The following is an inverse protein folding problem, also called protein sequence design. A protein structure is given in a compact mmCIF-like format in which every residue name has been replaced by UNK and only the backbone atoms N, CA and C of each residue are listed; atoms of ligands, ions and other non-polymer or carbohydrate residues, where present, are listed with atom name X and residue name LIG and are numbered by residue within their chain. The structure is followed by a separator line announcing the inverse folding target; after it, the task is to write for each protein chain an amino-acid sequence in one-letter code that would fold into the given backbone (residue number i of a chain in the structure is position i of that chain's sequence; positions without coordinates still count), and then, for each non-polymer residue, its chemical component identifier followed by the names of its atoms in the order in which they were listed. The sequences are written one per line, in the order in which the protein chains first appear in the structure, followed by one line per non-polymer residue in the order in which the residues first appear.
data_IF_291417747544
#
_entry.id   IF_291417747544
#
_cell.length_a   1.000
_cell.length_b   1.000
_cell.length_c   1.000
_cell.angle_alpha   90.00
_cell.angle_beta   90.00
_cell.angle_gamma   90.00
#
_symmetry.space_group_name_H-M   'P 1'
#
loop_
_entity.id
_entity.type
_entity.pdbx_description
1 polymer ?
#
# COMPACT_ATOMS: atom_id res chain seq x y z
N UNK A 1 -1.23 -50.09 2.91
CA UNK A 1 -2.23 -48.88 3.45
C UNK A 1 -1.50 -47.21 3.47
N UNK A 2 -2.32 -46.51 3.46
CA UNK A 2 -1.77 -45.21 3.88
C UNK A 2 -2.40 -44.82 4.72
N UNK A 3 -1.40 -44.03 6.23
CA UNK A 3 -2.23 -43.40 7.40
C UNK A 3 -1.80 -41.91 6.98
N UNK A 4 -3.14 -41.05 7.33
CA UNK A 4 -2.68 -39.56 7.75
C UNK A 4 -3.26 -39.40 8.59
N UNK A 5 -3.16 -38.12 9.43
CA UNK A 5 -3.46 -37.50 10.62
C UNK A 5 -3.34 -35.88 10.56
N UNK A 6 -3.94 -35.55 11.23
CA UNK A 6 -4.14 -33.42 10.74
C UNK A 6 -4.37 -33.21 11.88
N UNK A 7 -3.51 -32.04 12.32
CA UNK A 7 -3.48 -31.41 13.39
C UNK A 7 -3.40 -29.88 13.10
N UNK A 8 -4.40 -29.20 13.82
CA UNK A 8 -4.03 -27.86 13.72
C UNK A 8 -3.54 -26.67 15.09
N UNK A 9 -2.99 -25.92 14.40
CA UNK A 9 -2.12 -24.91 15.54
C UNK A 9 -2.49 -23.91 15.44
N UNK A 10 -2.84 -23.01 16.43
CA UNK A 10 -3.21 -21.56 16.19
C UNK A 10 -2.04 -20.73 16.23
N UNK A 11 -1.69 -19.61 15.61
CA UNK A 11 -0.97 -18.53 15.86
C UNK A 11 -0.91 -17.83 16.71
N UNK A 12 0.07 -16.98 16.94
CA UNK A 12 -0.26 -15.32 18.16
C UNK A 12 -0.12 -14.42 17.47
N UNK A 13 -0.84 -14.00 16.36
CA UNK A 13 -0.99 -12.76 15.78
C UNK A 13 0.42 -12.18 14.92
N UNK A 14 1.05 -12.21 14.38
CA UNK A 14 2.46 -11.67 14.08
C UNK A 14 2.21 -12.29 12.16
N UNK A 15 2.56 -11.42 11.11
CA UNK A 15 2.42 -11.35 9.74
C UNK A 15 3.95 -11.99 9.65
N UNK A 16 4.84 -12.07 10.03
CA UNK A 16 5.94 -12.61 10.03
C UNK A 16 6.29 -13.88 9.97
N UNK A 17 4.98 -15.17 10.66
CA UNK A 17 4.63 -16.48 11.05
C UNK A 17 4.26 -16.68 9.80
N UNK A 18 3.84 -16.12 8.95
CA UNK A 18 3.42 -16.28 7.64
C UNK A 18 4.78 -16.58 6.47
N UNK A 19 5.99 -16.45 6.86
CA UNK A 19 6.99 -16.83 6.14
C UNK A 19 7.41 -17.58 6.49
N UNK A 20 7.77 -19.09 5.16
CA UNK A 20 7.80 -20.68 5.43
C UNK A 20 8.84 -21.00 6.61
N UNK A 21 9.89 -20.22 6.38
CA UNK A 21 10.91 -20.61 7.62
C UNK A 21 10.41 -19.95 9.32
N UNK A 22 10.01 -18.92 9.25
CA UNK A 22 9.42 -18.46 10.24
C UNK A 22 8.27 -19.56 11.04
N UNK A 23 7.49 -20.11 10.15
CA UNK A 23 6.64 -20.56 10.70
C UNK A 23 6.50 -21.70 11.01
N UNK A 24 7.61 -22.49 10.49
CA UNK A 24 8.81 -23.85 11.42
C UNK A 24 9.04 -23.51 12.63
N UNK A 25 9.82 -22.09 12.82
CA UNK A 25 10.51 -22.13 14.00
C UNK A 25 8.70 -21.87 15.17
N UNK A 26 7.72 -21.05 14.96
CA UNK A 26 6.85 -20.60 15.31
C UNK A 26 5.75 -21.90 15.79
N UNK A 27 5.78 -23.31 15.05
CA UNK A 27 5.59 -24.69 15.28
C UNK A 27 6.13 -25.13 16.31
N UNK A 28 7.60 -25.07 15.96
CA UNK A 28 8.30 -25.90 17.06
C UNK A 28 8.25 -25.02 18.52
N UNK A 29 7.90 -23.96 19.00
CA UNK A 29 7.52 -22.86 20.08
C UNK A 29 8.62 -22.01 19.74
N UNK A 30 9.23 -22.02 18.97
CA UNK A 30 10.36 -21.18 19.06
C UNK A 30 10.02 -19.64 18.58
N UNK A 31 10.75 -18.64 19.05
CA UNK A 31 10.35 -17.34 17.76
C UNK A 31 10.42 -17.35 16.43
N UNK A 32 9.01 -16.82 15.99
CA UNK A 32 9.18 -16.51 14.87
C UNK A 32 9.53 -16.00 13.92
N UNK A 33 11.35 -16.55 13.96
CA UNK A 33 11.94 -15.54 12.74
C UNK A 33 12.69 -16.79 12.01
N UNK A 34 12.55 -16.03 10.55
CA UNK A 34 13.23 -16.72 9.37
C UNK A 34 14.88 -17.59 9.77
N UNK A 35 15.13 -18.35 9.00
CA UNK A 35 15.85 -19.24 8.94
C UNK A 35 16.87 -18.55 7.35
N UNK A 36 18.13 -18.92 7.75
CA UNK A 36 18.87 -18.50 6.74
C UNK A 36 18.73 -19.82 5.75
N UNK A 37 18.65 -20.16 4.16
CA UNK A 37 19.22 -21.33 3.73
C UNK A 37 20.17 -21.61 3.12
N UNK A 38 20.81 -22.41 3.03
CA UNK A 38 20.75 -23.29 3.53
C UNK A 38 20.49 -23.94 5.05
N UNK A 39 20.33 -25.00 5.28
CA UNK A 39 18.97 -25.92 4.72
C UNK A 39 17.68 -25.70 4.32
N UNK A 40 16.92 -25.86 3.25
CA UNK A 40 15.92 -26.13 2.38
C UNK A 40 14.64 -26.98 3.43
N UNK A 41 13.56 -26.07 3.99
CA UNK A 41 12.61 -27.23 4.48
C UNK A 41 12.36 -28.35 3.82
N UNK A 42 12.21 -28.75 2.71
CA UNK A 42 12.20 -30.14 1.96
C UNK A 42 13.32 -31.31 2.30
N UNK A 43 14.34 -30.73 3.09
CA UNK A 43 15.30 -31.30 3.45
C UNK A 43 15.60 -31.55 5.11
N UNK A 44 15.10 -30.18 5.77
CA UNK A 44 15.18 -30.35 6.93
C UNK A 44 13.86 -29.05 7.50
N UNK A 45 13.28 -29.64 7.76
CA UNK A 45 11.42 -28.48 8.12
C UNK A 45 11.52 -28.48 9.65
N UNK A 46 10.18 -28.69 9.57
CA UNK A 46 9.47 -29.03 10.98
C UNK A 46 10.47 -30.51 11.87
N UNK A 47 11.15 -30.02 13.02
CA UNK A 47 11.68 -30.86 13.67
C UNK A 47 12.94 -32.12 13.05
N UNK A 48 13.39 -31.32 12.56
CA UNK A 48 14.72 -31.59 11.50
C UNK A 48 13.73 -32.59 10.48
N UNK A 49 12.46 -32.68 10.28
CA UNK A 49 12.29 -33.62 9.00
C UNK A 49 12.44 -33.02 7.89
N UNK A 50 11.41 -33.79 6.80
CA UNK A 50 11.20 -32.92 5.13
C UNK A 50 10.03 -32.52 5.68
N UNK A 51 9.82 -31.32 5.42
CA UNK A 51 8.42 -30.44 5.52
C UNK A 51 8.21 -29.56 3.63
N UNK A 52 6.80 -29.87 3.16
CA UNK A 52 6.73 -29.24 2.36
C UNK A 52 5.58 -27.79 3.22
N UNK A 53 5.83 -26.89 3.11
CA UNK A 53 4.86 -25.68 3.24
C UNK A 53 4.07 -25.39 1.91
N UNK A 54 2.87 -25.29 1.97
CA UNK A 54 2.15 -24.68 0.72
C UNK A 54 0.57 -23.97 1.52
N UNK A 55 0.07 -23.11 0.57
CA UNK A 55 -0.85 -22.11 1.02
C UNK A 55 -2.40 -23.22 0.67
N UNK A 56 -3.56 -22.57 1.43
CA UNK A 56 -4.84 -23.29 1.63
C UNK A 56 -5.32 -23.39 0.25
N UNK A 57 -5.13 -22.02 -0.64
CA UNK A 57 -5.88 -21.90 -1.66
C UNK A 57 -4.62 -22.61 -2.86
N UNK A 58 -3.68 -23.17 -2.54
CA UNK A 58 -2.84 -24.34 -3.09
C UNK A 58 -3.57 -25.37 -2.98
N UNK A 59 -3.52 -25.86 -1.32
CA UNK A 59 -4.76 -27.39 -1.63
C UNK A 59 -5.40 -27.17 -1.62
N UNK A 60 -6.41 -26.33 -2.08
CA UNK A 60 -7.54 -26.25 -1.97
C UNK A 60 -7.91 -26.48 -3.45
N UNK A 61 -7.12 -26.24 -4.79
CA UNK A 61 -6.94 -26.52 -5.99
C UNK A 61 -6.79 -27.74 -6.22
N UNK A 62 -5.91 -28.67 -5.63
CA UNK A 62 -5.21 -30.16 -5.81
C UNK A 62 -6.46 -31.56 -5.57
N UNK A 63 -7.86 -30.84 -4.84
CA UNK A 63 -8.94 -32.35 -5.30
C UNK A 63 -9.27 -31.55 -6.51
N UNK A 64 -9.66 -30.12 -6.77
CA UNK A 64 -10.27 -30.39 -8.35
C UNK A 64 -9.44 -30.50 -9.42
N UNK A 65 -8.17 -30.19 -9.14
CA UNK A 65 -7.35 -31.04 -10.32
C UNK A 65 -7.14 -32.21 -10.59
N UNK A 66 -7.55 -32.77 -9.61
CA UNK A 66 -7.43 -34.49 -9.34
C UNK A 66 -8.55 -35.09 -10.32
N UNK A 67 -9.84 -34.02 -9.66
CA UNK A 67 -10.88 -35.07 -10.01
C UNK A 67 -11.42 -34.40 -11.50
N UNK A 68 -11.16 -33.35 -12.05
CA UNK A 68 -11.17 -32.60 -13.64
C UNK A 68 -10.24 -33.03 -14.21
N UNK A 69 -8.82 -33.30 -13.97
CA UNK A 69 -7.52 -33.61 -15.03
C UNK A 69 -6.92 -32.15 -14.77
N UNK A 70 -5.63 -32.46 -15.15
CA UNK A 70 -4.54 -31.54 -14.60
C UNK A 70 -4.57 -30.31 -16.18
N UNK A 71 -5.46 -30.83 -17.84
CA UNK A 71 -5.52 -30.58 -18.70
C UNK A 71 -6.56 -29.43 -18.63
N UNK A 72 -7.52 -29.95 -17.53
CA UNK A 72 -8.50 -28.39 -17.12
C UNK A 72 -8.34 -27.60 -16.32
N UNK A 73 -7.65 -27.05 -15.27
CA UNK A 73 -7.35 -26.21 -15.06
C UNK A 73 -6.10 -25.68 -15.70
N UNK A 74 -5.18 -26.32 -16.76
CA UNK A 74 -4.52 -25.79 -17.51
C UNK A 74 -5.38 -24.86 -18.45
N UNK A 75 -6.29 -25.49 -18.94
CA UNK A 75 -7.00 -24.65 -19.95
C UNK A 75 -7.77 -23.30 -19.40
N UNK A 76 -7.40 -23.14 -18.23
CA UNK A 76 -7.89 -21.66 -17.85
C UNK A 76 -6.34 -21.40 -17.36
N UNK A 77 -6.21 -19.92 -17.81
CA UNK A 77 -5.63 -18.88 -17.40
C UNK A 77 -4.40 -18.87 -18.68
N UNK A 78 -3.23 -17.96 -18.32
CA UNK A 78 -2.07 -17.68 -19.48
C UNK A 78 -1.34 -19.06 -19.38
N UNK A 79 -0.70 -18.87 -20.29
CA UNK A 79 0.27 -19.91 -21.00
C UNK A 79 1.22 -20.25 -19.70
N UNK A 80 1.85 -19.58 -19.36
CA UNK A 80 2.59 -19.78 -17.93
C UNK A 80 2.15 -19.01 -16.74
N UNK A 81 0.70 -18.86 -16.39
CA UNK A 81 0.18 -18.70 -15.31
C UNK A 81 -1.09 -19.26 -15.23
N UNK A 82 -1.59 -20.43 -15.04
CA UNK A 82 -2.38 -21.26 -15.26
C UNK A 82 -3.35 -21.27 -14.04
N UNK A 83 -4.22 -21.68 -14.17
CA UNK A 83 -5.45 -22.19 -13.18
C UNK A 83 -6.53 -20.10 -12.88
N UNK A 84 -7.11 -20.32 -11.73
CA UNK A 84 -7.49 -19.49 -11.38
C UNK A 84 -6.75 -18.34 -9.58
N UNK A 85 -7.14 -17.74 -9.51
CA UNK A 85 -6.54 -16.89 -8.19
C UNK A 85 -7.48 -15.95 -7.29
N UNK A 86 -7.90 -16.18 -6.36
CA UNK A 86 -8.55 -15.34 -4.95
C UNK A 86 -7.93 -14.07 -4.88
N UNK A 87 -8.73 -12.94 -5.09
CA UNK A 87 -8.15 -11.55 -4.10
C UNK A 87 -9.15 -11.38 -3.35
N UNK A 88 -8.73 -10.44 -3.10
CA UNK A 88 -9.29 -9.63 -1.58
C UNK A 88 -9.35 -8.11 -2.29
N UNK A 89 -10.39 -8.10 -2.50
CA UNK A 89 -10.58 -6.55 -3.36
C UNK A 89 -11.28 -5.94 -2.04
N UNK A 90 -10.50 -4.48 -2.06
CA UNK A 90 -10.76 -3.11 -0.70
C UNK A 90 -10.62 -2.39 -1.14
N UNK A 91 -10.20 -1.10 -0.79
CA UNK A 91 -10.62 0.72 -0.73
C UNK A 91 -11.31 1.16 -1.29
N UNK A 92 -11.09 2.02 -2.26
CA UNK A 92 -11.65 3.26 -2.62
C UNK A 92 -12.75 2.33 -4.14
N UNK A 93 -13.47 1.43 -3.87
CA UNK A 93 -14.53 0.89 -4.56
C UNK A 93 -15.66 0.23 -4.18
N UNK A 94 -16.87 0.27 -5.09
CA UNK A 94 -18.12 0.36 -4.58
C UNK A 94 -18.43 -1.50 -4.46
N UNK A 95 -18.06 -2.54 -5.13
CA UNK A 95 -18.07 -3.95 -4.70
C UNK A 95 -16.67 -3.72 -4.20
N UNK A 96 -16.71 -4.39 -2.90
CA UNK A 96 -15.59 -5.11 -2.15
C UNK A 96 -16.03 -6.59 -1.50
N UNK A 97 -15.24 -7.22 -1.48
CA UNK A 97 -15.00 -8.50 -1.18
C UNK A 97 -13.71 -9.61 -2.11
N UNK A 98 -14.12 -10.79 -1.53
CA UNK A 98 -13.52 -12.22 -1.91
C UNK A 98 -13.83 -12.26 -3.64
N UNK A 99 -13.00 -12.26 -4.50
CA UNK A 99 -13.26 -12.83 -6.14
C UNK A 99 -12.10 -13.74 -6.38
N UNK A 100 -12.71 -14.15 -7.39
CA UNK A 100 -11.93 -15.77 -7.93
C UNK A 100 -12.37 -15.41 -9.40
N UNK A 101 -10.74 -14.96 -10.08
CA UNK A 101 -10.82 -14.74 -11.33
C UNK A 101 -9.59 -15.60 -12.14
N UNK A 102 -9.76 -15.84 -13.38
CA UNK A 102 -8.91 -16.35 -14.26
C UNK A 102 -7.69 -15.88 -14.19
N UNK A 103 -6.35 -16.24 -14.16
CA UNK A 103 -5.43 -15.76 -14.62
C UNK A 103 -4.79 -15.10 -15.67
N UNK A 104 -4.70 -13.83 -15.67
CA UNK A 104 -4.15 -12.90 -17.08
C UNK A 104 -5.97 -12.12 -17.38
N UNK A 105 -6.86 -12.19 -16.11
CA UNK A 105 -7.95 -11.44 -16.31
C UNK A 105 -7.50 -9.89 -16.15
N UNK A 106 -7.77 -9.04 -16.55
CA UNK A 106 -7.09 -7.07 -16.99
C UNK A 106 -7.47 -7.04 -15.56
N UNK A 107 -6.91 -6.05 -14.92
CA UNK A 107 -6.94 -4.91 -13.94
C UNK A 107 -8.25 -4.56 -14.29
N UNK A 108 -8.42 -3.59 -15.42
CA UNK A 108 -9.44 -2.97 -16.03
C UNK A 108 -11.04 -3.83 -15.76
N UNK A 109 -10.79 -4.80 -15.98
CA UNK A 109 -12.32 -6.32 -15.40
C UNK A 109 -12.21 -6.44 -14.35
N UNK A 110 -11.37 -6.28 -13.46
CA UNK A 110 -11.01 -6.74 -11.89
C UNK A 110 -11.92 -5.04 -11.52
N UNK A 111 -11.65 -4.54 -11.68
CA UNK A 111 -11.94 -2.79 -11.27
C UNK A 111 -13.27 -1.69 -11.89
N UNK A 112 -13.36 -2.20 -12.66
CA UNK A 112 -14.97 -1.63 -13.26
C UNK A 112 -15.62 -2.80 -13.44
N UNK A 113 -15.36 -3.80 -14.52
CA UNK A 113 -16.66 -4.82 -14.11
C UNK A 113 -17.26 -5.82 -12.83
N UNK A 114 -15.66 -6.40 -12.37
CA UNK A 114 -16.20 -6.68 -11.42
C UNK A 114 -16.92 -5.84 -10.05
N UNK A 115 -15.54 -4.86 -9.56
CA UNK A 115 -15.53 -4.08 -8.54
C UNK A 115 -16.74 -2.76 -8.44
N UNK A 116 -17.23 -2.58 -9.92
CA UNK A 116 -18.21 -1.71 -10.23
C UNK A 116 -17.66 -0.27 -10.19
N UNK A 117 -16.34 -0.36 -10.14
CA UNK A 117 -15.80 0.88 -10.01
C UNK A 117 -15.64 1.86 -8.85
N UNK A 118 -15.03 3.42 -9.28
CA UNK A 118 -15.08 3.74 -8.04
C UNK A 118 -16.00 4.69 -7.50
N UNK A 119 -16.18 4.71 -6.31
CA UNK A 119 -16.97 5.27 -5.74
C UNK A 119 -17.46 6.93 -6.15
N UNK A 120 -18.98 7.29 -6.52
CA UNK A 120 -18.96 8.93 -6.74
C UNK A 120 -18.74 9.43 -8.25
N UNK A 121 -18.15 8.55 -8.77
CA UNK A 121 -17.08 8.75 -10.45
C UNK A 121 -16.01 9.51 -10.78
N UNK A 122 -15.45 8.69 -9.24
CA UNK A 122 -14.09 9.87 -8.86
C UNK A 122 -13.28 8.78 -9.93
N UNK A 123 -11.54 9.32 -10.59
CA UNK A 123 -11.23 9.09 -10.74
C UNK A 123 -9.78 7.61 -10.23
N UNK A 124 -9.92 6.43 -11.04
CA UNK A 124 -8.89 5.53 -10.94
C UNK A 124 -7.58 6.10 -10.84
N UNK A 125 -6.66 6.14 -9.79
CA UNK A 125 -5.21 6.14 -9.65
C UNK A 125 -4.57 5.20 -9.79
N UNK A 126 -4.54 4.33 -8.68
CA UNK A 126 -4.22 3.47 -8.53
C UNK A 126 -4.44 1.67 -7.89
N UNK A 127 -4.01 1.08 -8.19
CA UNK A 127 -3.97 -0.27 -7.39
C UNK A 127 -2.63 -1.29 -6.85
N UNK A 128 -2.68 -1.05 -4.90
CA UNK A 128 -1.74 -1.80 -4.72
C UNK A 128 -2.43 -3.24 -5.11
N UNK A 129 -0.90 -4.23 -5.32
CA UNK A 129 -1.24 -5.41 -5.27
C UNK A 129 -0.31 -6.30 -4.74
N UNK A 130 -0.63 -7.99 -4.20
CA UNK A 130 0.59 -7.92 -3.54
C UNK A 130 0.31 -8.40 -1.64
N UNK A 131 -0.67 -7.64 -1.19
CA UNK A 131 -1.02 -7.29 0.47
C UNK A 131 0.07 -5.98 0.51
N UNK A 132 0.66 -5.81 1.95
CA UNK A 132 1.27 -4.28 2.79
C UNK A 132 2.45 -4.29 1.85
N UNK A 133 3.54 -5.75 1.37
CA UNK A 133 4.71 -5.36 0.84
C UNK A 133 4.39 -5.58 -0.79
N UNK A 134 3.33 -4.88 -1.21
CA UNK A 134 3.45 -5.66 -2.68
C UNK A 134 3.47 -3.90 -3.27
N UNK A 135 3.65 -3.93 -5.11
CA UNK A 135 3.67 -2.61 -5.12
C UNK A 135 2.24 -2.22 -5.98
N UNK A 136 2.34 -0.57 -5.88
CA UNK A 136 1.24 0.59 -6.36
C UNK A 136 1.43 0.62 -8.07
N UNK A 137 0.04 -0.02 -9.04
CA UNK A 137 -0.06 -0.24 -10.04
C UNK A 137 -0.61 1.38 -10.63
N UNK A 138 -0.18 2.16 -11.30
CA UNK A 138 -1.09 3.40 -11.86
C UNK A 138 -2.17 3.27 -13.20
N UNK A 139 -3.10 4.05 -13.35
CA UNK A 139 -4.25 4.11 -13.98
C UNK A 139 -3.37 3.97 -15.33
N UNK A 140 -2.64 3.91 -15.72
CA UNK A 140 -1.81 4.16 -17.31
C UNK A 140 -1.53 2.37 -17.44
N UNK A 141 -1.85 1.53 -16.79
CA UNK A 141 -1.44 0.03 -16.48
C UNK A 141 -2.65 -0.70 -16.23
N UNK A 142 -3.79 -0.41 -16.45
CA UNK A 142 -4.87 -0.63 -16.57
C UNK A 142 -5.43 -2.06 -17.06
N UNK A 143 -4.73 -2.01 -18.62
CA UNK A 143 -4.85 -2.90 -19.38
C UNK A 143 -4.00 -3.95 -19.34
N UNK A 144 -3.21 -4.23 -17.74
CA UNK A 144 -2.36 -5.17 -18.13
C UNK A 144 -2.97 -6.47 -17.57
N UNK A 145 -2.71 -7.75 -17.57
CA UNK A 145 -2.92 -8.82 -17.56
C UNK A 145 -2.72 -9.16 -16.12
N UNK A 146 -3.39 -9.49 -15.18
CA UNK A 146 -3.00 -10.70 -14.08
C UNK A 146 -2.30 -11.23 -13.90
N UNK A 147 -1.24 -11.21 -13.78
CA UNK A 147 -0.28 -12.55 -13.74
C UNK A 147 1.05 -12.42 -13.43
N UNK A 148 1.86 -13.72 -12.72
CA UNK A 148 2.92 -13.17 -12.03
C UNK A 148 4.57 -12.93 -12.75
N UNK A 149 4.19 -12.82 -14.19
CA UNK A 149 5.65 -11.98 -14.68
C UNK A 149 4.92 -10.79 -15.24
N UNK A 150 4.06 -10.07 -15.86
CA UNK A 150 3.43 -8.99 -15.80
C UNK A 150 3.10 -7.83 -14.33
N UNK A 151 2.97 -8.53 -13.19
CA UNK A 151 3.06 -7.86 -12.27
C UNK A 151 4.23 -7.63 -11.58
N UNK A 152 5.43 -8.46 -11.35
CA UNK A 152 6.57 -8.56 -11.30
C UNK A 152 7.50 -6.70 -12.19
N UNK A 153 7.02 -6.97 -13.43
CA UNK A 153 7.42 -6.04 -14.27
C UNK A 153 7.45 -4.44 -13.60
N UNK A 154 5.78 -4.57 -13.52
CA UNK A 154 5.30 -3.58 -12.98
C UNK A 154 5.79 -2.80 -11.43
N UNK A 155 6.89 -3.80 -11.02
CA UNK A 155 7.44 -3.56 -9.24
C UNK A 155 6.46 -3.81 -8.59
N UNK A 156 5.41 -4.68 -8.31
CA UNK A 156 4.55 -5.42 -7.79
C UNK A 156 4.84 -6.97 -7.29
N UNK A 157 3.76 -7.54 -7.31
CA UNK A 157 3.85 -8.80 -7.17
C UNK A 157 2.60 -9.42 -6.98
N UNK A 158 2.46 -10.63 -7.18
CA UNK A 158 1.48 -11.90 -6.72
C UNK A 158 1.81 -12.05 -5.02
N UNK A 159 1.37 -11.62 -4.25
CA UNK A 159 1.29 -11.60 -2.95
C UNK A 159 0.15 -12.88 -2.57
N UNK A 160 -0.34 -12.38 -1.76
CA UNK A 160 -1.65 -12.76 -0.58
C UNK A 160 -2.79 -12.67 -1.36
N UNK A 161 -3.18 -11.91 -2.73
CA UNK A 161 -4.02 -11.35 -3.17
C UNK A 161 -4.83 -10.32 -2.68
N UNK A 162 -4.44 -9.94 -2.06
CA UNK A 162 -4.79 -8.36 -1.95
C UNK A 162 -4.44 -7.46 -2.48
N UNK A 163 -5.76 -6.74 -3.15
CA UNK A 163 -5.98 -5.77 -4.08
C UNK A 163 -6.64 -4.01 -3.38
N UNK A 164 -5.88 -3.60 -3.18
CA UNK A 164 -6.39 -2.16 -2.27
C UNK A 164 -6.15 -1.09 -3.22
N UNK A 165 -7.63 -0.61 -4.03
CA UNK A 165 -7.97 0.59 -4.97
C UNK A 165 -8.22 1.68 -4.16
N UNK A 166 -7.15 2.89 -4.75
CA UNK A 166 -7.11 4.09 -4.54
C UNK A 166 -7.36 5.33 -5.60
N UNK A 167 -8.22 6.14 -5.09
CA UNK A 167 -8.58 7.37 -5.86
C UNK A 167 -7.83 8.38 -6.25
N UNK A 168 -7.87 9.88 -7.06
CA UNK A 168 -7.61 10.93 -7.19
C UNK A 168 -7.46 11.15 -5.99
N UNK A 169 -7.95 11.52 -4.52
CA UNK A 169 -7.86 11.83 -3.50
C UNK A 169 -7.26 11.39 -2.38
N UNK A 170 -6.58 10.53 -2.87
CA UNK A 170 -5.17 9.31 -2.10
C UNK A 170 -4.05 10.01 -2.63
N UNK A 171 -2.98 10.38 -1.19
CA UNK A 171 -1.62 10.79 -1.73
C UNK A 171 -0.65 9.24 -1.85
N UNK A 172 -0.05 9.39 -2.61
CA UNK A 172 0.77 8.33 -2.89
C UNK A 172 1.79 7.98 -1.59
N UNK A 173 2.31 9.15 -1.27
CA UNK A 173 3.73 9.35 -0.31
C UNK A 173 2.93 9.15 0.91
N UNK A 174 1.65 9.54 1.21
CA UNK A 174 0.96 8.68 2.66
C UNK A 174 0.87 7.26 2.52
N UNK A 175 0.22 6.59 1.55
CA UNK A 175 -0.09 5.34 1.19
C UNK A 175 1.54 4.82 1.38
N UNK A 176 2.55 5.19 0.65
CA UNK A 176 3.63 4.57 0.62
C UNK A 176 4.10 4.57 2.54
N UNK A 177 3.98 5.40 2.96
CA UNK A 177 4.18 5.88 4.22
C UNK A 177 3.70 4.46 5.30
N UNK A 178 1.95 4.42 5.36
CA UNK A 178 1.10 3.35 5.88
C UNK A 178 1.40 2.19 5.60
N UNK A 179 1.82 1.79 4.17
CA UNK A 179 2.35 0.32 4.33
C UNK A 179 3.54 -0.11 4.69
N UNK A 180 4.77 0.82 4.54
CA UNK A 180 5.65 0.57 5.44
C UNK A 180 6.04 0.53 7.12
N UNK A 181 4.97 1.55 7.39
CA UNK A 181 4.46 1.14 8.97
C UNK A 181 4.30 -0.04 9.25
N UNK A 182 3.40 -0.17 8.85
CA UNK A 182 3.02 -2.12 9.15
C UNK A 182 3.86 -2.77 8.85
N UNK A 183 4.76 -2.36 8.18
CA UNK A 183 5.87 -3.54 8.05
C UNK A 183 6.68 -3.38 8.74
N UNK A 184 6.97 -2.01 9.25
CA UNK A 184 8.39 -1.85 10.31
C UNK A 184 7.74 -2.70 11.88
N UNK A 185 6.19 -2.39 12.38
CA UNK A 185 5.65 -3.21 13.19
C UNK A 185 5.59 -4.75 12.81
N UNK A 186 5.28 -5.26 11.93
CA UNK A 186 5.29 -6.43 11.79
C UNK A 186 7.06 -7.70 11.35
N UNK A 187 7.90 -6.41 11.37
CA UNK A 187 9.04 -7.17 11.47
C UNK A 187 9.70 -7.89 12.67
N UNK A 188 10.07 -8.84 12.45
CA UNK A 188 10.61 -10.05 13.23
C UNK A 188 12.21 -9.41 14.06
N UNK A 189 12.78 -8.83 13.31
CA UNK A 189 13.84 -7.50 13.53
C UNK A 189 14.59 -8.36 14.05
N UNK A 190 14.86 -9.79 12.85
CA UNK A 190 16.44 -10.33 12.81
C UNK A 190 17.68 -9.98 12.16
N UNK A 191 16.86 -9.25 11.18
CA UNK A 191 18.36 -8.87 10.16
C UNK A 191 18.35 -6.91 10.16
N UNK A 192 19.27 -6.86 10.61
CA UNK A 192 19.67 -5.19 10.15
C UNK A 192 19.17 -4.60 9.29
N UNK A 193 19.70 -5.05 8.03
CA UNK A 193 19.07 -3.89 6.81
C UNK A 193 17.39 -3.91 6.74
N UNK A 194 16.68 -5.06 7.48
CA UNK A 194 15.15 -4.91 7.80
C UNK A 194 14.71 -4.10 8.69
N UNK A 195 15.01 -4.50 9.85
CA UNK A 195 15.21 -4.34 11.35
C UNK A 195 15.31 -2.81 11.52
N UNK A 196 16.57 -2.08 11.06
CA UNK A 196 16.66 -0.43 11.02
C UNK A 196 16.33 0.09 10.00
N UNK A 197 16.44 -0.60 8.65
CA UNK A 197 16.56 0.40 7.59
C UNK A 197 15.22 0.57 6.91
N UNK A 198 14.12 -0.48 7.60
CA UNK A 198 12.73 0.06 7.25
C UNK A 198 12.39 1.36 8.19
N UNK A 199 12.65 1.02 9.74
CA UNK A 199 12.38 2.42 9.97
C UNK A 199 12.97 3.49 10.03
N UNK A 200 14.06 3.86 9.01
CA UNK A 200 14.93 4.85 8.51
C UNK A 200 14.32 5.27 7.17
N UNK A 201 13.44 4.91 6.45
CA UNK A 201 12.50 4.77 5.05
C UNK A 201 11.61 5.32 5.90
N UNK A 202 10.64 4.79 6.76
CA UNK A 202 9.48 5.65 7.65
C UNK A 202 10.19 6.95 8.32
N UNK A 203 10.96 6.86 8.96
CA UNK A 203 11.19 8.49 9.34
C UNK A 203 11.71 9.41 8.31
N UNK A 204 12.18 9.17 6.92
CA UNK A 204 12.49 9.97 5.76
C UNK A 204 10.94 10.09 5.27
N UNK A 205 10.05 9.14 5.37
CA UNK A 205 8.63 9.53 4.73
C UNK A 205 7.99 10.45 5.40
N UNK A 206 7.89 10.01 7.06
CA UNK A 206 6.95 10.98 7.63
C UNK A 206 7.84 11.98 7.77
N UNK A 207 9.08 12.43 7.81
CA UNK A 207 9.54 13.97 7.42
C UNK A 207 9.23 14.47 6.11
N UNK A 208 8.99 13.95 5.10
CA UNK A 208 8.41 14.40 3.79
C UNK A 208 6.69 14.74 4.33
N UNK A 209 6.07 13.93 4.39
CA UNK A 209 4.57 14.21 4.74
C UNK A 209 4.59 14.96 6.00
N UNK A 210 5.33 15.63 6.42
CA UNK A 210 4.98 16.63 7.73
C UNK A 210 6.10 17.75 7.28
N UNK A 211 6.38 18.10 5.74
CA UNK A 211 6.87 19.00 4.58
C UNK A 211 8.31 19.14 5.31
N UNK A 212 8.50 18.79 6.15
CA UNK A 212 10.41 19.17 6.18
C UNK A 212 11.34 18.21 5.60
N UNK A 213 10.83 17.47 4.50
CA UNK A 213 11.34 16.95 3.00
C UNK A 213 12.45 17.84 2.83
N UNK A 214 13.15 17.43 2.34
CA UNK A 214 14.26 18.15 1.33
C UNK A 214 14.62 17.42 -0.02
N UNK A 215 14.75 17.65 -1.33
CA UNK A 215 15.29 16.99 -2.15
C UNK A 215 16.11 16.24 -2.09
N UNK A 216 17.30 15.84 -1.38
CA UNK A 216 18.41 14.97 -1.32
C UNK A 216 17.92 13.82 -0.39
N UNK A 217 16.21 14.08 0.43
CA UNK A 217 15.85 12.95 0.97
C UNK A 217 15.03 11.73 0.05
N UNK A 218 14.49 12.26 -1.04
CA UNK A 218 14.41 11.09 -2.24
C UNK A 218 15.20 10.13 -2.91
N UNK A 219 16.24 10.69 -3.11
CA UNK A 219 17.92 10.28 -3.39
C UNK A 219 18.22 8.87 -2.38
N UNK A 220 18.23 9.42 -0.88
CA UNK A 220 18.79 8.63 0.28
C UNK A 220 17.74 7.75 0.06
N UNK A 221 16.35 7.73 0.03
CA UNK A 221 14.94 7.05 0.37
C UNK A 221 15.10 5.60 -0.95
N UNK A 222 15.73 6.03 -2.22
CA UNK A 222 15.66 5.26 -2.54
C UNK A 222 16.52 4.53 -2.93
N UNK A 223 17.52 4.99 -2.68
CA UNK A 223 18.93 3.88 -2.40
C UNK A 223 18.97 3.01 -1.06
N UNK A 224 18.26 4.09 -0.15
CA UNK A 224 18.13 2.88 0.98
C UNK A 224 16.89 1.52 0.74
N UNK A 225 16.22 1.95 0.53
CA UNK A 225 14.98 1.31 -0.26
C UNK A 225 15.55 0.15 -1.11
N UNK A 226 16.54 0.32 -2.61
CA UNK A 226 17.31 -1.08 -3.07
C UNK A 226 18.20 -1.52 -2.18
N UNK A 227 18.91 -1.62 -0.99
CA UNK A 227 19.77 -1.40 -0.33
C UNK A 227 19.18 -2.63 0.61
N UNK A 228 17.94 -2.23 1.07
CA UNK A 228 17.06 -3.42 1.81
C UNK A 228 16.35 -4.56 1.32
N UNK A 229 16.13 -4.19 -0.27
CA UNK A 229 15.81 -5.53 -1.13
C UNK A 229 16.34 -5.99 -1.18
N UNK A 230 17.70 -5.44 -1.47
CA UNK A 230 18.82 -6.55 -1.68
C UNK A 230 19.44 -7.44 -0.60
N UNK A 231 19.49 -7.04 0.34
CA UNK A 231 20.19 -7.34 1.62
C UNK A 231 19.40 -7.67 2.90
N UNK A 232 17.96 -7.86 3.06
CA UNK A 232 17.11 -8.50 3.89
C UNK A 232 17.20 -9.98 3.43
N UNK A 233 17.47 -10.93 4.72
CA UNK A 233 17.19 -11.93 4.73
C UNK A 233 15.94 -13.21 4.48
N UNK A 234 14.67 -12.12 4.37
CA UNK A 234 13.20 -12.82 4.29
C UNK A 234 12.41 -11.92 2.92
N UNK A 235 11.58 -12.69 2.75
CA UNK A 235 10.71 -12.17 1.46
C UNK A 235 9.97 -10.88 2.09
N UNK A 236 9.42 -10.73 3.74
CA UNK A 236 8.83 -9.67 4.03
C UNK A 236 10.02 -8.51 3.85
N UNK A 237 11.29 -8.75 4.17
CA UNK A 237 12.50 -7.35 4.52
C UNK A 237 12.73 -7.05 2.88
N UNK A 238 12.79 -8.13 1.93
CA UNK A 238 12.80 -7.88 0.51
C UNK A 238 11.98 -7.23 -0.31
N UNK A 239 10.60 -6.95 0.13
CA UNK A 239 9.66 -6.69 -0.71
C UNK A 239 8.74 -5.79 0.43
N UNK A 240 9.31 -5.17 1.24
CA UNK A 240 9.09 -4.30 2.67
C UNK A 240 9.26 -2.55 1.15
N UNK A 241 10.33 -2.66 0.33
CA UNK A 241 10.52 -1.34 0.38
C UNK A 241 9.71 -1.16 -1.59
N UNK A 242 8.81 -1.97 -1.59
CA UNK A 242 8.26 -2.02 -3.04
C UNK A 242 7.06 -1.18 -3.40
N UNK A 243 6.14 -1.14 -1.84
CA UNK A 243 5.19 0.24 -1.66
C UNK A 243 5.93 1.69 -2.00
N UNK A 244 7.23 1.78 -1.62
CA UNK A 244 7.96 3.16 -1.79
C UNK A 244 8.89 3.49 -3.54
N UNK A 245 9.08 1.85 -3.84
CA UNK A 245 10.00 2.19 -5.02
C UNK A 245 8.73 2.15 -5.81
N UNK A 246 7.80 1.71 -5.97
CA UNK A 246 6.67 1.70 -7.00
C UNK A 246 6.27 3.16 -7.19
N UNK A 247 5.79 3.74 -5.74
CA UNK A 247 5.02 5.34 -5.66
C UNK A 247 6.25 6.22 -6.25
N UNK A 248 7.64 6.35 -5.71
CA UNK A 248 8.55 6.46 -6.53
C UNK A 248 8.87 7.07 -7.86
N UNK A 249 8.97 5.52 -8.50
CA UNK A 249 8.56 5.54 -9.93
C UNK A 249 7.59 6.41 -10.24
N UNK A 250 6.17 5.94 -10.55
CA UNK A 250 5.00 6.27 -10.94
C UNK A 250 4.50 7.46 -10.65
N UNK A 251 4.68 8.27 -9.28
CA UNK A 251 3.80 9.06 -8.86
C UNK A 251 5.14 10.29 -8.23
N UNK A 252 6.36 10.27 -8.74
CA UNK A 252 7.22 10.97 -8.09
C UNK A 252 6.72 12.85 -8.05
N UNK A 253 6.70 12.93 -8.68
CA UNK A 253 6.02 14.25 -8.88
C UNK A 253 4.71 14.69 -7.27
N UNK A 254 4.26 13.78 -6.97
CA UNK A 254 3.74 13.76 -5.54
C UNK A 254 4.80 14.37 -4.54
N UNK A 255 5.76 13.21 -4.68
CA UNK A 255 6.65 13.38 -3.74
C UNK A 255 7.60 14.56 -3.95
N UNK A 256 7.91 14.97 -5.12
CA UNK A 256 8.56 16.59 -5.54
C UNK A 256 7.26 17.85 -4.58
N UNK A 257 6.51 17.61 -4.56
CA UNK A 257 5.30 18.68 -4.83
C UNK A 257 5.65 18.71 -2.85
N UNK A 258 5.64 17.53 -2.13
CA UNK A 258 6.05 17.67 -0.83
C UNK A 258 7.16 18.07 -0.19
N UNK A 259 8.03 17.84 -1.10
CA UNK A 259 9.34 18.05 -0.64
C UNK A 259 9.67 19.95 -1.18
N UNK A 260 9.31 20.41 -2.39
CA UNK A 260 9.59 21.61 -3.09
C UNK A 260 8.41 22.84 -2.78
N UNK A 261 7.36 22.15 -3.04
CA UNK A 261 6.17 23.34 -2.82
C UNK A 261 5.57 23.03 -2.07
N UNK A 262 5.91 22.44 -0.73
CA UNK A 262 5.86 22.25 0.37
C UNK A 262 4.02 22.00 0.51
N UNK A 263 3.40 20.89 -0.11
CA UNK A 263 2.15 20.89 -0.38
C UNK A 263 1.53 19.67 -0.65
N UNK A 264 0.56 18.97 0.03
CA UNK A 264 0.29 17.69 -0.72
C UNK A 264 -1.05 18.03 -1.73
N UNK A 265 -0.94 17.32 -2.73
CA UNK A 265 -1.98 17.53 -4.13
C UNK A 265 -3.23 17.00 -3.62
N UNK A 266 -3.27 15.76 -2.83
CA UNK A 266 -4.28 15.20 -2.55
C UNK A 266 -5.14 15.58 -1.46
N UNK A 267 -4.43 16.78 -0.59
CA UNK A 267 -4.77 17.24 0.40
C UNK A 267 -5.03 16.44 1.77
N UNK A 268 -4.50 14.61 1.93
CA UNK A 268 -4.25 14.23 2.61
C UNK A 268 -3.38 14.26 4.01
N UNK A 269 -2.10 15.02 4.14
CA UNK A 269 -0.90 14.88 4.64
C UNK A 269 -1.41 16.48 5.54
N UNK A 270 -1.77 16.84 6.75
CA UNK A 270 -2.36 17.48 7.45
C UNK A 270 -0.93 18.79 7.44
N UNK A 271 0.11 18.34 7.64
CA UNK A 271 1.37 19.48 7.74
C UNK A 271 1.44 20.17 6.63
N UNK A 272 1.03 19.52 5.22
CA UNK A 272 1.09 20.47 4.20
C UNK A 272 -0.04 21.05 3.35
N UNK A 273 -1.08 20.84 4.33
CA UNK A 273 -2.60 21.25 3.84
C UNK A 273 -2.48 23.06 4.06
N UNK A 274 -3.16 23.62 2.91
CA UNK A 274 -3.10 25.18 2.27
C UNK A 274 -4.50 25.65 2.24
N UNK A 275 -5.09 26.53 2.79
CA UNK A 275 -6.55 26.48 3.25
C UNK A 275 -6.47 28.39 2.18
N UNK A 276 -7.30 28.04 1.32
CA UNK A 276 -7.10 28.91 -0.10
C UNK A 276 -8.28 29.48 -0.10
N UNK A 277 -8.69 30.94 0.01
CA UNK A 277 -9.88 31.90 -0.01
C UNK A 277 -10.13 31.59 -1.50
N UNK A 278 -11.39 31.44 -2.78
CA UNK A 278 -11.86 31.43 -3.58
C UNK A 278 -12.76 32.65 -4.10
N UNK A 279 -11.42 33.77 -4.30
CA UNK A 279 -12.23 35.16 -4.25
C UNK A 279 -13.08 35.35 -4.51
N UNK A 280 -14.07 34.26 -5.78
CA UNK A 280 -15.23 34.74 -6.38
C UNK A 280 -16.65 34.22 -5.74
N UNK A 281 -16.51 33.27 -4.92
CA UNK A 281 -17.30 32.33 -3.66
C UNK A 281 -17.24 33.62 -2.61
N UNK A 282 -16.48 34.86 -1.82
CA UNK A 282 -16.31 35.16 -1.05
C UNK A 282 -16.98 36.67 -1.02
N UNK A 283 -17.98 36.55 -0.16
CA UNK A 283 -19.11 37.70 0.56
C UNK A 283 -17.87 38.27 1.64
N UNK A 284 -17.19 38.27 2.06
CA UNK A 284 -16.58 39.57 2.37
C UNK A 284 -17.15 39.77 3.77
N UNK A 285 -17.86 38.51 4.47
CA UNK A 285 -18.56 38.75 5.46
C UNK A 285 -17.56 38.44 6.76
N UNK A 286 -16.43 38.07 6.96
CA UNK A 286 -15.52 38.29 7.77
C UNK A 286 -15.82 36.71 9.46
N UNK A 287 -17.06 35.82 8.61
CA UNK A 287 -17.18 34.86 9.38
C UNK A 287 -15.52 34.11 9.51
N UNK A 288 -15.06 33.19 8.35
CA UNK A 288 -13.69 33.18 8.62
C UNK A 288 -12.38 33.55 9.44
N UNK A 289 -12.47 34.73 9.30
CA UNK A 289 -11.45 35.13 10.49
C UNK A 289 -11.62 35.46 12.02
N UNK A 290 -13.00 35.66 12.51
CA UNK A 290 -13.39 35.33 13.35
C UNK A 290 -13.47 34.27 13.89
N UNK A 291 -13.79 33.07 13.31
CA UNK A 291 -13.51 31.73 13.52
C UNK A 291 -11.70 30.91 13.63
N UNK A 292 -11.33 32.16 13.26
CA UNK A 292 -9.46 31.40 13.17
C UNK A 292 -8.94 31.80 14.61
N UNK A 293 -8.39 30.41 14.96
CA UNK A 293 -8.17 30.47 16.24
C UNK A 293 -6.63 31.06 16.41
N UNK A 294 -5.94 31.52 15.59
CA UNK A 294 -4.35 32.41 15.66
C UNK A 294 -4.77 33.64 15.04
N UNK A 295 -5.95 33.83 14.38
CA UNK A 295 -5.58 35.59 13.65
C UNK A 295 -5.08 35.77 12.40
N UNK A 296 -4.85 33.97 11.56
CA UNK A 296 -4.06 34.26 10.49
C UNK A 296 -5.16 34.61 9.28
N UNK A 297 -6.27 35.11 9.85
CA UNK A 297 -6.83 35.70 7.94
C UNK A 297 -7.03 37.36 7.95
N UNK A 298 -6.47 37.64 6.92
CA UNK A 298 -6.89 39.33 6.80
C UNK A 298 -7.98 39.33 6.28
N UNK A 299 -8.36 40.47 6.19
CA UNK A 299 -9.31 41.34 5.62
C UNK A 299 -10.30 42.03 6.00
N UNK A 300 -10.72 43.48 5.77
CA UNK A 300 -11.81 44.03 6.23
C UNK A 300 -13.12 43.71 5.84
N UNK A 301 -13.81 43.46 6.45
CA UNK A 301 -15.48 42.75 6.60
C UNK A 301 -16.40 43.91 5.20
N UNK A 302 -16.70 43.56 4.81
CA UNK A 302 -17.43 44.10 3.78
C UNK A 302 -16.32 44.65 2.33
N UNK A 303 -15.13 44.84 2.60
CA UNK A 303 -14.66 45.61 1.64
C UNK A 303 -13.13 44.90 0.61
N UNK A 304 -12.99 43.70 0.88
CA UNK A 304 -12.26 42.97 0.43
C UNK A 304 -11.93 41.36 0.63
N UNK A 305 -11.64 41.04 -0.40
CA UNK A 305 -11.61 39.35 0.23
C UNK A 305 -10.22 38.87 0.94
N UNK A 306 -11.01 37.81 1.73
CA UNK A 306 -10.05 37.76 2.98
C UNK A 306 -9.04 36.76 2.07
N UNK A 307 -7.68 37.20 2.85
CA UNK A 307 -6.51 36.04 2.57
C UNK A 307 -5.68 35.48 3.94
N UNK A 308 -5.42 34.04 3.59
CA UNK A 308 -4.72 33.25 4.52
C UNK A 308 -3.69 33.82 4.72
N UNK A 309 -2.58 34.07 5.67
CA UNK A 309 -1.14 33.93 5.63
C UNK A 309 -1.22 32.26 5.97
N UNK A 310 -0.66 31.86 4.98
CA UNK A 310 -0.25 30.30 5.43
C UNK A 310 0.64 30.16 6.58
N UNK A 311 2.17 30.87 6.69
CA UNK A 311 3.16 30.69 8.00
C UNK A 311 2.22 30.70 9.09
N UNK A 312 1.63 31.98 9.41
CA UNK A 312 0.47 31.90 10.78
C UNK A 312 -0.36 30.45 11.09
N UNK A 313 -1.14 30.01 10.09
CA UNK A 313 -2.12 28.85 9.68
C UNK A 313 -1.59 27.96 10.30
N UNK A 314 -2.33 27.36 11.27
CA UNK A 314 -2.02 26.23 12.38
C UNK A 314 -2.98 24.81 11.62
N UNK A 315 -3.36 24.61 10.64
CA UNK A 315 -3.91 24.55 9.62
C UNK A 315 -5.60 23.24 10.04
N UNK A 316 -6.04 24.05 10.93
CA UNK A 316 -6.96 23.17 11.34
C UNK A 316 -8.61 23.14 11.03
N UNK A 317 -8.72 24.12 10.06
CA UNK A 317 -9.98 24.26 8.68
C UNK A 317 -10.88 23.98 9.41
N UNK A 318 -11.18 24.94 10.81
CA UNK A 318 -12.28 26.25 11.22
C UNK A 318 -12.77 26.79 10.51
N UNK A 319 -11.92 27.90 9.67
CA UNK A 319 -12.63 28.43 8.33
C UNK A 319 -13.08 27.95 7.96
N UNK A 320 -12.78 26.93 7.16
CA UNK A 320 -13.56 25.95 6.14
C UNK A 320 -14.84 26.05 6.58
N UNK A 321 -15.04 24.66 7.24
CA UNK A 321 -16.08 24.51 8.15
C UNK A 321 -17.11 25.73 8.80
N UNK A 322 -16.76 27.04 9.12
CA UNK A 322 -17.61 27.68 9.59
C UNK A 322 -18.03 29.27 8.16
N UNK A 323 -17.60 28.52 6.68
CA UNK A 323 -17.49 29.13 5.68
C UNK A 323 -19.12 28.58 5.17
N UNK A 324 -20.40 29.42 5.16
CA UNK A 324 -21.27 28.96 4.52
C UNK A 324 -21.45 28.95 2.83
N UNK A 325 -20.60 29.59 2.31
CA UNK A 325 -20.52 29.99 1.27
C UNK A 325 -19.84 28.77 0.33
N UNK A 326 -18.83 28.26 0.92
CA UNK A 326 -18.48 27.42 0.96
C UNK A 326 -17.08 27.76 -0.22
N UNK A 327 -16.53 28.95 0.44
CA UNK A 327 -15.49 29.86 -0.38
C UNK A 327 -14.13 29.83 -0.38
N UNK A 328 -13.71 28.78 0.56
CA UNK A 328 -12.85 28.12 1.63
C UNK A 328 -12.51 26.67 0.95
N UNK A 329 -10.93 26.39 0.42
CA UNK A 329 -10.69 25.10 -0.43
C UNK A 329 -9.51 25.17 0.24
N UNK A 330 -9.30 23.58 0.46
CA UNK A 330 -7.86 23.06 0.69
C UNK A 330 -7.09 22.79 -0.49
N UNK A 331 -6.20 23.59 -0.48
CA UNK A 331 -5.32 23.44 -1.37
C UNK A 331 -4.54 22.52 -1.18
#
# INVERSE_FOLDING_TARGET
DFNFDLEIRLGAGAFVCGEETALINSIEGKRGMPRPRPPFPAHKGIWDKPTLLNNVETYANIPQIILNGADWFAGIGTEKSRGTKVFALGGKINNTGLLEIPMGTTLREVIYEVGGGIPNGKAFKAVQTGGPSGGCIPAAHLDTPIDYDNLIELGSMMGSGGMIVMDEDNCMVDIARFFLDFTVDESCGKCTPCREGTKRMLEILEKIADGKGQPADLDKLESLAKTIKSASLCGLGQTAPNPVLSTLHYFRHEYEAHVNDKKCPAGVCQALLQYLVIPELCKKCGICANKCPVNCIDGVKGKEVYVIRQEDCIKCGACMEACPFKAIKKG
#
